data_IF_213413368312
#
_entry.id   IF_213413368312
#
_cell.length_a   1.000
_cell.length_b   1.000
_cell.length_c   1.000
_cell.angle_alpha   90.00
_cell.angle_beta   90.00
_cell.angle_gamma   90.00
#
_symmetry.space_group_name_H-M   'P 1'
#
loop_
_entity.id
_entity.type
_entity.pdbx_description
1 polymer ?
#
# COMPACT_ATOMS: atom_id res chain seq x y z
N UNK A 1 59.59 32.95 -32.98
CA UNK A 1 58.68 32.40 -32.27
C UNK A 1 59.29 30.96 -31.97
N UNK A 2 59.29 31.09 -30.76
CA UNK A 2 59.48 30.04 -29.98
C UNK A 2 58.65 28.87 -29.72
N UNK A 3 58.23 27.70 -30.30
CA UNK A 3 57.60 26.80 -30.26
C UNK A 3 57.01 26.79 -28.64
N UNK A 4 56.20 26.74 -28.12
CA UNK A 4 55.94 26.40 -27.09
C UNK A 4 56.21 24.84 -26.98
N UNK A 5 57.18 24.31 -26.16
CA UNK A 5 56.65 22.73 -26.29
C UNK A 5 55.24 22.41 -25.30
N UNK A 6 54.34 21.37 -26.24
CA UNK A 6 52.85 21.64 -25.01
C UNK A 6 53.19 20.48 -24.20
N UNK A 7 53.06 20.67 -23.26
CA UNK A 7 53.20 19.86 -21.99
C UNK A 7 52.60 18.63 -22.33
N UNK A 8 53.49 17.53 -22.31
CA UNK A 8 53.21 16.14 -22.55
C UNK A 8 53.63 15.61 -21.04
N UNK A 9 52.12 15.45 -20.23
CA UNK A 9 52.23 14.05 -19.12
C UNK A 9 52.08 13.07 -19.88
N UNK A 10 53.82 11.88 -19.51
CA UNK A 10 53.09 10.06 -19.36
C UNK A 10 52.27 9.50 -18.44
N UNK A 11 51.31 8.68 -18.85
CA UNK A 11 50.40 7.44 -17.64
C UNK A 11 51.32 6.41 -18.10
N UNK A 12 51.39 5.47 -16.88
CA UNK A 12 51.81 4.20 -17.25
C UNK A 12 50.46 3.04 -17.13
N UNK A 13 50.63 1.94 -17.94
CA UNK A 13 49.16 1.31 -18.11
C UNK A 13 48.64 1.13 -16.53
N UNK A 14 49.17 1.10 -15.29
CA UNK A 14 48.61 0.81 -13.87
C UNK A 14 48.27 2.41 -13.41
N UNK A 15 48.08 3.34 -14.05
CA UNK A 15 47.95 4.76 -13.32
C UNK A 15 46.59 5.01 -14.78
N UNK A 16 46.04 4.17 -15.45
CA UNK A 16 45.12 4.75 -16.51
C UNK A 16 43.82 4.81 -15.81
N UNK A 17 43.46 3.63 -14.97
CA UNK A 17 42.30 3.62 -14.49
C UNK A 17 41.62 4.86 -13.93
N UNK A 18 43.46 5.33 -12.46
CA UNK A 18 43.21 7.07 -12.18
C UNK A 18 42.75 7.97 -13.39
N UNK A 19 43.48 7.77 -14.39
CA UNK A 19 43.18 8.78 -15.70
C UNK A 19 42.04 8.79 -15.70
N UNK A 20 41.09 7.91 -16.02
CA UNK A 20 40.16 7.96 -17.08
C UNK A 20 38.68 7.88 -15.85
N UNK A 21 39.27 7.45 -14.37
CA UNK A 21 38.32 7.80 -13.45
C UNK A 21 38.30 9.45 -12.49
N UNK A 22 39.29 9.81 -12.23
CA UNK A 22 39.54 11.02 -11.62
C UNK A 22 40.12 12.65 -12.61
N UNK A 23 40.40 12.34 -13.39
CA UNK A 23 41.22 13.17 -14.52
C UNK A 23 40.38 13.53 -15.17
N UNK A 24 40.12 12.24 -16.25
CA UNK A 24 39.65 12.54 -17.85
C UNK A 24 37.92 13.24 -17.59
N UNK A 25 37.25 12.94 -16.67
CA UNK A 25 35.99 14.06 -16.10
C UNK A 25 36.07 15.15 -15.74
N UNK A 26 37.41 15.49 -15.21
CA UNK A 26 37.65 16.72 -14.55
C UNK A 26 38.32 17.74 -15.84
N UNK A 27 39.00 17.23 -17.02
CA UNK A 27 39.60 17.83 -18.26
C UNK A 27 38.15 17.76 -19.15
N UNK A 28 37.28 17.09 -19.45
CA UNK A 28 35.59 17.66 -20.16
C UNK A 28 35.29 17.96 -19.51
N UNK A 29 35.53 18.90 -18.49
CA UNK A 29 35.05 19.94 -17.98
C UNK A 29 35.29 21.89 -18.62
N UNK A 30 36.71 21.60 -18.21
CA UNK A 30 37.94 22.69 -18.67
C UNK A 30 37.81 23.17 -20.11
N UNK A 31 37.26 21.45 -21.32
CA UNK A 31 37.98 21.86 -22.45
C UNK A 31 37.91 20.53 -23.36
N UNK A 32 37.60 20.64 -24.49
CA UNK A 32 37.72 19.09 -25.67
C UNK A 32 38.85 18.78 -25.38
N UNK A 33 38.34 17.44 -25.17
CA UNK A 33 39.21 16.17 -24.71
C UNK A 33 39.37 15.25 -26.22
N UNK A 34 40.35 15.06 -26.78
CA UNK A 34 40.69 14.47 -28.24
C UNK A 34 40.93 13.08 -27.86
N UNK A 35 40.45 11.78 -27.55
CA UNK A 35 41.01 10.87 -27.38
C UNK A 35 41.23 9.97 -28.93
N UNK A 36 42.46 9.47 -28.92
CA UNK A 36 43.07 8.75 -30.28
C UNK A 36 42.41 7.27 -30.37
N UNK A 37 42.00 6.40 -31.23
CA UNK A 37 41.72 5.16 -31.44
C UNK A 37 42.30 4.54 -30.63
N UNK A 38 43.71 3.97 -30.32
CA UNK A 38 44.47 3.07 -29.32
C UNK A 38 43.95 3.15 -27.92
N UNK A 39 43.45 4.41 -27.55
CA UNK A 39 42.93 4.86 -26.32
C UNK A 39 41.58 4.36 -26.38
N UNK A 40 40.30 5.07 -27.24
CA UNK A 40 39.21 4.47 -27.49
C UNK A 40 39.04 3.21 -27.40
N UNK A 41 39.67 2.35 -28.01
CA UNK A 41 39.41 0.82 -27.40
C UNK A 41 39.95 0.19 -26.76
N UNK A 42 40.57 0.94 -25.27
CA UNK A 42 41.39 0.55 -24.11
C UNK A 42 39.53 0.92 -23.52
N UNK A 43 39.16 2.16 -23.49
CA UNK A 43 38.37 2.75 -22.43
C UNK A 43 37.06 2.43 -23.29
N UNK A 44 36.20 2.18 -22.16
CA UNK A 44 34.64 2.08 -22.42
C UNK A 44 33.80 2.61 -21.42
N UNK A 45 32.80 3.44 -22.13
CA UNK A 45 31.91 4.48 -21.76
C UNK A 45 30.57 3.71 -21.52
N UNK A 46 29.90 3.46 -20.40
CA UNK A 46 28.90 2.44 -20.35
C UNK A 46 28.00 3.11 -19.71
N UNK A 47 26.78 2.77 -19.85
CA UNK A 47 25.82 4.12 -18.95
C UNK A 47 25.92 3.13 -17.36
N UNK A 48 26.23 3.78 -16.29
CA UNK A 48 25.26 3.77 -14.87
C UNK A 48 24.30 2.79 -14.84
N UNK A 49 24.21 1.17 -14.08
CA UNK A 49 22.76 0.59 -13.85
C UNK A 49 23.02 0.28 -12.69
N UNK A 50 22.51 1.14 -11.46
CA UNK A 50 22.83 0.64 -9.85
C UNK A 50 22.05 0.00 -9.41
N UNK A 51 21.97 -0.84 -8.69
CA UNK A 51 21.56 -2.47 -7.83
C UNK A 51 21.47 -2.21 -6.73
N UNK A 52 20.09 -1.69 -5.70
CA UNK A 52 20.81 -2.00 -3.87
C UNK A 52 20.23 -3.12 -3.61
N UNK A 53 20.32 -4.59 -3.20
CA UNK A 53 20.05 -5.42 -2.31
C UNK A 53 20.41 -5.60 -0.81
N UNK A 54 18.70 -5.48 -0.12
CA UNK A 54 18.22 -5.55 0.63
C UNK A 54 18.21 -7.06 1.20
N UNK A 55 18.55 -7.66 2.24
CA UNK A 55 18.78 -9.16 3.22
C UNK A 55 18.27 -8.80 4.28
N UNK A 56 17.44 -9.41 5.00
CA UNK A 56 17.15 -10.01 6.58
C UNK A 56 17.93 -11.23 6.73
N UNK A 57 19.17 -11.22 7.61
CA UNK A 57 19.96 -11.79 7.98
C UNK A 57 20.14 -12.11 9.57
N UNK A 58 19.76 -12.81 10.14
CA UNK A 58 20.04 -13.04 11.78
C UNK A 58 19.17 -11.48 12.58
N UNK A 59 18.61 -10.99 11.87
CA UNK A 59 18.21 -10.02 12.96
C UNK A 59 18.57 -8.58 12.34
N UNK A 60 19.41 -8.36 11.29
CA UNK A 60 20.17 -7.37 10.91
C UNK A 60 19.44 -7.20 9.53
N UNK A 61 19.78 -5.95 9.14
CA UNK A 61 19.10 -5.63 7.36
C UNK A 61 20.64 -5.63 6.94
N UNK A 62 20.99 -6.71 6.10
CA UNK A 62 22.27 -6.45 4.99
C UNK A 62 21.91 -6.03 3.68
N UNK A 63 22.65 -4.72 3.34
CA UNK A 63 22.77 -4.17 2.05
C UNK A 63 24.31 -4.46 1.34
N UNK A 64 23.73 -4.56 0.33
CA UNK A 64 24.75 -4.50 -1.26
C UNK A 64 24.89 -3.44 -2.54
N UNK A 65 25.41 -3.08 -2.63
CA UNK A 65 25.17 -2.12 -3.56
C UNK A 65 26.21 -2.38 -5.49
N UNK A 66 25.19 -2.40 -6.08
CA UNK A 66 26.11 -3.25 -7.71
C UNK A 66 26.26 -2.61 -8.40
N UNK A 67 27.41 -1.72 -8.93
CA UNK A 67 27.53 -1.16 -9.75
C UNK A 67 27.89 -1.74 -11.20
N UNK A 68 26.74 -1.84 -11.90
CA UNK A 68 26.77 -2.11 -13.85
C UNK A 68 26.96 -1.39 -14.30
N UNK A 69 28.40 -1.31 -15.32
CA UNK A 69 28.42 -1.11 -16.50
C UNK A 69 28.56 -2.29 -18.24
N UNK A 70 27.86 -2.29 -18.45
CA UNK A 70 27.74 -3.40 -19.58
C UNK A 70 27.61 -4.68 -19.09
N UNK A 71 28.84 -5.45 -19.16
CA UNK A 71 29.17 -6.56 -18.73
C UNK A 71 29.80 -7.03 -17.46
N UNK A 72 30.30 -5.70 -17.35
CA UNK A 72 31.35 -5.52 -15.86
C UNK A 72 29.91 -5.09 -14.81
N UNK A 73 30.74 -5.34 -13.39
CA UNK A 73 29.86 -4.66 -12.48
C UNK A 73 30.87 -4.44 -11.22
N UNK A 74 30.42 -3.50 -10.19
CA UNK A 74 31.47 -3.67 -8.98
C UNK A 74 30.36 -3.81 -8.09
N UNK A 75 31.01 -4.72 -7.44
CA UNK A 75 30.23 -4.76 -5.75
C UNK A 75 30.58 -3.90 -4.48
N UNK A 76 29.91 -3.57 -3.50
CA UNK A 76 30.15 -2.93 -2.45
C UNK A 76 30.74 -4.37 -1.63
N UNK A 77 30.46 -5.80 -1.77
CA UNK A 77 31.08 -6.67 -1.52
C UNK A 77 32.39 -6.99 -1.91
N UNK A 78 32.97 -6.96 -1.06
CA UNK A 78 34.96 -7.53 -1.51
C UNK A 78 34.54 -8.66 -1.67
N UNK A 79 34.14 -9.48 -1.70
CA UNK A 79 34.41 -11.04 -2.15
C UNK A 79 33.91 -10.89 -3.96
N UNK A 80 33.21 -9.83 -4.50
CA UNK A 80 32.99 -10.01 -5.93
C UNK A 80 33.68 -9.21 -6.58
N UNK A 81 34.53 -9.36 -7.17
CA UNK A 81 36.01 -9.00 -7.64
C UNK A 81 35.31 -8.52 -9.43
N UNK A 82 35.42 -7.61 -10.32
CA UNK A 82 34.64 -7.72 -11.35
C UNK A 82 35.72 -8.30 -12.32
N UNK A 83 35.80 -9.59 -12.93
CA UNK A 83 36.63 -9.65 -13.76
C UNK A 83 35.84 -9.18 -15.84
N UNK A 84 37.16 -8.17 -15.38
CA UNK A 84 37.52 -7.48 -16.70
C UNK A 84 38.07 -8.24 -17.62
N UNK A 85 37.60 -8.06 -19.00
CA UNK A 85 38.56 -8.72 -20.49
C UNK A 85 40.03 -8.08 -19.65
N UNK A 86 41.07 -9.06 -20.26
CA UNK A 86 42.25 -8.11 -20.54
C UNK A 86 42.55 -6.66 -20.93
N UNK A 87 42.98 -5.52 -20.77
CA UNK A 87 43.24 -4.35 -21.16
C UNK A 87 42.00 -3.40 -21.70
N UNK A 88 40.89 -3.74 -20.87
CA UNK A 88 39.56 -2.95 -20.71
C UNK A 88 39.36 -2.10 -19.34
N UNK A 89 39.25 -0.92 -19.30
CA UNK A 89 39.22 0.25 -18.43
C UNK A 89 37.99 0.57 -18.51
N UNK A 90 37.03 0.88 -17.65
CA UNK A 90 35.74 1.38 -17.37
C UNK A 90 35.74 2.12 -16.64
N UNK A 91 34.85 3.24 -17.76
CA UNK A 91 34.77 4.85 -17.14
C UNK A 91 33.34 4.74 -15.80
N UNK A 92 33.86 4.69 -14.46
CA UNK A 92 32.97 4.77 -13.93
C UNK A 92 32.39 5.99 -13.47
N UNK A 93 31.02 6.46 -13.12
CA UNK A 93 30.70 7.25 -12.61
C UNK A 93 30.48 7.54 -10.74
N UNK A 94 31.78 7.85 -10.43
CA UNK A 94 32.09 8.16 -9.57
C UNK A 94 31.27 8.69 -8.68
N UNK A 95 30.54 10.20 -9.17
CA UNK A 95 29.36 10.86 -8.78
C UNK A 95 28.23 10.02 -7.97
N UNK A 96 27.35 9.23 -9.30
CA UNK A 96 26.71 8.88 -8.90
C UNK A 96 27.15 7.67 -7.86
N UNK A 97 28.00 6.64 -7.68
CA UNK A 97 27.91 5.91 -6.97
C UNK A 97 28.46 6.54 -5.77
N UNK A 98 28.81 7.05 -5.70
CA UNK A 98 29.22 8.29 -4.32
C UNK A 98 28.16 8.88 -3.26
N UNK A 99 26.80 9.32 -4.23
CA UNK A 99 25.56 10.00 -4.24
C UNK A 99 24.99 8.67 -3.62
N UNK A 100 25.03 7.36 -4.28
CA UNK A 100 24.21 6.20 -3.02
C UNK A 100 24.82 5.31 -2.46
N UNK A 101 26.48 5.30 -2.30
CA UNK A 101 27.26 5.33 -0.76
C UNK A 101 26.86 5.65 0.33
N UNK A 102 26.56 7.55 0.07
CA UNK A 102 26.44 8.56 0.91
C UNK A 102 24.84 8.26 1.81
N UNK A 103 24.16 7.61 0.82
CA UNK A 103 22.46 7.09 1.33
C UNK A 103 22.77 6.40 2.62
N UNK A 104 23.95 5.27 2.20
CA UNK A 104 24.14 4.22 3.42
C UNK A 104 24.33 4.83 4.58
N UNK A 105 25.69 5.71 4.69
CA UNK A 105 25.99 6.92 5.90
C UNK A 105 24.76 7.78 6.26
N UNK A 106 23.75 7.94 5.81
CA UNK A 106 22.70 9.04 6.23
C UNK A 106 21.57 8.34 6.70
N UNK A 107 21.72 6.92 6.17
CA UNK A 107 20.38 6.17 7.14
C UNK A 107 21.72 5.26 8.16
N UNK A 108 22.25 5.77 8.57
CA UNK A 108 23.36 5.04 9.41
C UNK A 108 23.57 3.55 9.62
N UNK A 109 23.96 3.20 8.26
CA UNK A 109 24.19 1.51 8.10
C UNK A 109 25.84 1.49 8.48
N UNK A 110 26.83 0.20 8.90
CA UNK A 110 27.81 0.24 9.36
C UNK A 110 28.52 -0.87 7.72
N UNK A 111 29.61 -0.26 7.36
CA UNK A 111 30.34 -0.78 6.00
C UNK A 111 31.29 -2.15 6.69
N UNK A 112 30.72 -2.85 6.01
CA UNK A 112 31.29 -4.56 6.35
C UNK A 112 32.20 -5.38 4.89
N UNK A 113 33.02 -5.79 5.36
CA UNK A 113 33.58 -6.40 3.90
C UNK A 113 32.57 -7.14 2.97
N UNK A 114 31.37 -7.20 3.15
CA UNK A 114 30.42 -8.10 2.01
C UNK A 114 29.33 -6.63 1.91
N UNK A 115 29.87 -5.31 2.54
CA UNK A 115 28.39 -4.57 2.21
C UNK A 115 28.44 -3.26 3.41
N UNK A 116 26.63 -3.51 3.50
CA UNK A 116 26.62 -2.54 4.77
C UNK A 116 25.87 -3.69 5.34
N UNK A 117 25.46 -2.93 7.07
CA UNK A 117 24.65 -3.90 7.58
C UNK A 117 24.29 -2.60 8.73
N UNK A 118 22.90 -2.77 9.57
CA UNK A 118 22.45 -2.60 10.68
C UNK A 118 21.12 -3.28 10.87
N UNK A 119 21.09 -3.00 12.92
CA UNK A 119 20.07 -3.76 13.41
C UNK A 119 18.08 -3.52 12.27
N UNK A 120 17.68 -4.44 12.55
CA UNK A 120 16.46 -4.21 12.03
C UNK A 120 15.73 -3.09 12.39
N UNK A 121 15.36 -2.49 12.07
CA UNK A 121 13.80 -1.34 12.81
C UNK A 121 12.75 -1.87 13.36
N UNK A 122 12.16 -1.37 14.35
CA UNK A 122 11.08 -1.82 15.41
C UNK A 122 10.07 -0.80 15.09
N UNK A 123 8.66 -1.31 15.01
CA UNK A 123 7.51 -0.78 15.34
C UNK A 123 7.84 0.77 14.03
N UNK A 124 7.45 1.93 14.44
CA UNK A 124 7.10 2.98 13.81
C UNK A 124 8.60 2.93 12.70
N UNK A 125 10.00 2.97 13.10
CA UNK A 125 11.03 2.90 12.28
C UNK A 125 11.25 1.92 11.23
N UNK A 126 10.34 0.81 11.46
CA UNK A 126 10.43 -0.14 10.27
C UNK A 126 9.39 0.09 9.07
N UNK A 127 8.05 0.81 9.51
CA UNK A 127 7.52 1.32 8.62
C UNK A 127 8.72 2.87 7.77
N UNK A 128 9.64 3.83 8.69
CA UNK A 128 9.95 4.63 7.81
C UNK A 128 11.02 4.07 7.14
N UNK A 129 11.32 3.19 7.60
CA UNK A 129 12.34 1.87 6.59
C UNK A 129 12.04 1.60 5.08
N UNK A 130 10.86 1.26 5.09
CA UNK A 130 9.95 0.52 3.74
C UNK A 130 9.52 1.98 3.03
N UNK A 131 9.24 3.18 3.83
CA UNK A 131 8.28 3.89 3.10
C UNK A 131 9.36 5.54 2.99
N UNK A 132 10.39 5.24 3.59
CA UNK A 132 10.75 6.51 3.33
C UNK A 132 12.55 6.26 3.02
N UNK A 133 12.90 5.41 3.72
CA UNK A 133 14.49 4.88 2.98
C UNK A 133 14.83 4.22 1.81
N UNK A 134 13.93 3.01 2.05
CA UNK A 134 13.63 2.19 1.04
C UNK A 134 13.24 3.35 -0.52
N UNK A 135 12.66 3.95 -0.87
CA UNK A 135 12.20 5.10 -1.67
C UNK A 135 13.30 5.93 -1.79
N UNK A 136 14.00 6.61 -1.27
CA UNK A 136 15.14 7.02 -1.74
C UNK A 136 16.30 6.81 -2.40
N UNK A 137 16.44 5.16 -2.08
CA UNK A 137 17.54 4.21 -2.78
C UNK A 137 17.05 4.17 -4.03
N UNK A 138 15.08 4.13 -4.25
CA UNK A 138 14.47 3.90 -5.60
C UNK A 138 15.27 4.79 -6.58
N UNK A 139 15.70 6.50 -5.85
CA UNK A 139 15.64 7.55 -7.11
C UNK A 139 16.92 7.34 -7.77
N UNK A 140 17.84 6.25 -6.89
CA UNK A 140 19.35 6.01 -7.75
C UNK A 140 19.38 5.02 -7.87
N UNK A 141 18.80 3.79 -7.59
CA UNK A 141 18.94 2.37 -8.29
C UNK A 141 17.41 1.77 -8.05
N UNK A 142 17.85 0.54 -8.65
CA UNK A 142 16.59 -0.49 -8.86
C UNK A 142 17.06 -1.28 -7.27
N UNK A 143 16.11 -1.14 -6.69
CA UNK A 143 16.44 -1.97 -4.99
C UNK A 143 15.37 -3.06 -4.93
N UNK A 144 16.14 -4.04 -4.74
CA UNK A 144 15.89 -6.02 -4.69
C UNK A 144 15.96 -5.93 -2.88
N UNK A 145 14.97 -6.75 -2.88
CA UNK A 145 14.56 -6.98 -1.29
C UNK A 145 14.02 -8.36 -1.63
N UNK A 146 15.08 -8.90 0.00
CA UNK A 146 14.69 -10.66 -0.20
C UNK A 146 13.51 -11.05 0.56
N UNK A 147 12.61 -12.22 0.22
CA UNK A 147 11.93 -12.47 0.61
C UNK A 147 11.16 -12.24 2.34
N UNK A 148 12.62 -12.63 3.12
CA UNK A 148 12.31 -12.35 4.69
C UNK A 148 11.80 -11.13 5.36
N UNK A 149 12.66 -10.26 4.12
CA UNK A 149 12.66 -8.69 4.73
C UNK A 149 11.25 -8.27 4.26
N UNK A 150 11.06 -8.38 2.93
CA UNK A 150 9.60 -7.80 2.47
C UNK A 150 8.60 -8.23 3.43
N UNK A 151 8.60 -9.77 3.97
CA UNK A 151 7.18 -10.02 5.15
C UNK A 151 7.12 -9.64 5.90
N UNK A 152 8.17 -8.40 6.07
CA UNK A 152 7.70 -7.71 7.53
C UNK A 152 7.23 -6.45 7.05
N UNK A 153 6.86 -5.93 5.89
CA UNK A 153 6.18 -5.25 5.82
C UNK A 153 4.66 -5.60 5.34
N UNK A 154 3.59 -5.52 5.47
CA UNK A 154 2.12 -5.47 4.67
C UNK A 154 1.60 -4.39 4.20
N UNK A 155 1.73 -4.63 2.74
CA UNK A 155 1.25 -3.72 1.61
C UNK A 155 0.17 -3.40 1.89
N UNK A 156 -0.85 -2.58 2.24
CA UNK A 156 -2.14 -2.25 1.84
C UNK A 156 -2.81 -2.65 0.76
N UNK A 157 -2.06 -3.12 0.12
CA UNK A 157 -2.66 -3.49 -1.87
C UNK A 157 -3.19 -5.29 -1.77
N UNK A 158 -1.62 -5.81 -1.25
CA UNK A 158 -2.13 -7.02 -0.87
C UNK A 158 -2.90 -7.12 0.31
N UNK A 159 -3.02 -6.61 1.61
CA UNK A 159 -4.02 -6.68 2.38
C UNK A 159 -5.06 -6.02 2.56
N UNK A 160 -6.24 -6.54 1.72
CA UNK A 160 -7.49 -5.65 1.68
C UNK A 160 -8.39 -5.55 2.98
N UNK A 161 -8.57 -4.33 3.71
CA UNK A 161 -10.08 -4.37 4.51
C UNK A 161 -11.04 -4.97 3.90
N UNK A 162 -11.83 -5.20 4.67
CA UNK A 162 -13.43 -5.77 4.29
C UNK A 162 -14.06 -5.32 5.44
N UNK A 163 -15.04 -5.13 5.01
CA UNK A 163 -16.73 -4.85 5.67
C UNK A 163 -17.76 -5.73 5.37
N UNK A 164 -18.19 -6.08 6.28
CA UNK A 164 -19.31 -7.21 5.98
C UNK A 164 -20.58 -6.40 6.82
N UNK A 165 -21.71 -6.15 6.34
CA UNK A 165 -22.62 -5.83 6.76
C UNK A 165 -24.16 -6.73 6.84
N UNK A 166 -24.15 -7.24 7.89
CA UNK A 166 -25.55 -8.46 8.29
C UNK A 166 -26.45 -7.64 9.02
N UNK A 167 -27.87 -8.20 8.79
CA UNK A 167 -28.77 -8.11 9.52
C UNK A 167 -29.07 -8.95 10.87
N UNK A 168 -29.28 -8.57 12.02
CA UNK A 168 -29.65 -9.51 13.15
C UNK A 168 -30.62 -9.15 14.09
N UNK A 169 -31.50 -9.59 14.10
CA UNK A 169 -33.07 -8.88 15.08
C UNK A 169 -33.42 -7.68 14.86
N UNK A 170 -32.98 -6.46 16.02
CA UNK A 170 -33.23 -5.12 15.64
C UNK A 170 -32.06 -4.07 14.76
N UNK A 171 -31.46 -4.91 14.45
CA UNK A 171 -30.14 -4.47 14.84
C UNK A 171 -29.43 -4.54 13.05
N UNK A 172 -28.34 -3.65 12.76
CA UNK A 172 -27.14 -3.83 11.79
C UNK A 172 -25.74 -4.39 11.94
N UNK A 173 -26.00 -5.57 12.00
CA UNK A 173 -24.28 -5.65 12.38
C UNK A 173 -22.91 -5.35 11.83
N UNK A 174 -21.90 -4.47 11.42
CA UNK A 174 -21.21 -4.12 10.42
C UNK A 174 -19.62 -4.80 11.21
N UNK A 175 -19.51 -5.61 10.37
CA UNK A 175 -17.91 -6.36 10.71
C UNK A 175 -16.83 -5.64 9.81
N UNK A 176 -15.99 -5.16 10.42
CA UNK A 176 -14.54 -5.29 9.79
C UNK A 176 -13.18 -6.53 9.65
N UNK A 177 -12.97 -6.68 8.86
CA UNK A 177 -11.90 -7.23 8.74
C UNK A 177 -10.83 -6.83 8.09
N UNK A 178 -9.64 -7.92 8.03
CA UNK A 178 -8.35 -7.40 7.57
C UNK A 178 -7.96 -8.99 6.64
N UNK A 179 -7.81 -8.98 5.66
CA UNK A 179 -7.94 -10.25 5.21
C UNK A 179 -6.08 -10.40 5.41
N UNK A 180 -5.97 -12.06 5.90
CA UNK A 180 -4.38 -12.28 6.83
C UNK A 180 -4.37 -11.94 7.67
N UNK A 181 -4.88 -10.92 8.42
CA UNK A 181 -4.70 -10.72 10.09
C UNK A 181 -5.53 -11.48 10.96
N UNK A 182 -5.00 -11.58 12.38
CA UNK A 182 -5.51 -12.38 13.16
C UNK A 182 -6.99 -11.33 13.60
N UNK A 183 -8.01 -12.43 14.20
CA UNK A 183 -9.53 -11.90 14.60
C UNK A 183 -9.12 -11.12 15.42
N UNK A 184 -8.40 -11.81 16.91
CA UNK A 184 -7.44 -11.14 17.78
C UNK A 184 -7.08 -9.77 17.56
N UNK A 185 -6.45 -9.57 16.79
CA UNK A 185 -5.83 -7.67 16.11
C UNK A 185 -6.33 -7.03 15.84
N UNK A 186 -7.64 -7.77 15.20
CA UNK A 186 -8.35 -6.92 14.28
C UNK A 186 -9.10 -5.61 15.34
N UNK A 187 -9.74 -5.61 15.94
CA UNK A 187 -9.73 -4.48 17.13
C UNK A 187 -8.81 -2.92 17.06
N UNK A 188 -7.56 -3.48 16.96
CA UNK A 188 -7.08 -2.42 17.40
C UNK A 188 -6.52 -2.48 16.13
N UNK A 189 -6.02 -3.01 15.01
CA UNK A 189 -6.27 -2.57 14.04
C UNK A 189 -7.29 -1.71 13.12
N UNK A 190 -8.72 -1.61 13.57
CA UNK A 190 -9.52 -0.62 13.45
C UNK A 190 -9.62 0.52 14.32
N UNK A 191 -8.82 0.48 15.65
CA UNK A 191 -8.90 1.47 16.58
C UNK A 191 -7.95 2.35 16.24
N UNK A 192 -6.69 1.70 14.99
CA UNK A 192 -5.33 2.37 14.68
C UNK A 192 -5.97 3.16 13.48
N UNK A 193 -6.67 2.37 12.58
CA UNK A 193 -7.07 3.02 11.32
C UNK A 193 -8.14 4.85 11.43
N UNK A 194 -8.82 4.35 12.68
CA UNK A 194 -9.81 5.26 13.18
C UNK A 194 -9.88 6.42 13.54
N UNK A 195 -8.05 6.47 14.43
CA UNK A 195 -7.04 7.25 14.57
C UNK A 195 -6.30 8.01 13.47
N UNK A 196 -6.58 7.30 12.25
CA UNK A 196 -5.90 7.74 11.27
C UNK A 196 -4.43 7.95 10.95
N UNK A 197 -4.01 6.77 12.01
CA UNK A 197 -2.56 6.13 12.11
C UNK A 197 -2.01 5.83 10.83
N UNK A 198 -0.87 5.61 9.91
CA UNK A 198 -0.64 5.52 8.60
C UNK A 198 -0.21 4.25 8.86
N UNK A 199 -0.43 3.22 9.49
CA UNK A 199 0.38 2.20 10.02
C UNK A 199 0.16 1.72 11.11
N UNK A 200 0.11 -0.17 11.15
CA UNK A 200 -0.31 -0.74 12.82
C UNK A 200 0.86 -1.78 13.22
N UNK A 201 1.45 -1.85 13.79
CA UNK A 201 2.37 -2.59 14.09
C UNK A 201 1.85 -4.54 14.91
N UNK A 202 1.88 -5.31 13.92
CA UNK A 202 1.37 -6.36 14.73
C UNK A 202 2.30 -7.11 15.78
N UNK A 203 1.44 -7.48 16.63
CA UNK A 203 2.38 -8.27 17.64
C UNK A 203 3.44 -9.30 17.16
N UNK A 204 3.77 -9.85 16.01
CA UNK A 204 4.34 -10.84 15.26
C UNK A 204 5.74 -9.73 14.87
N UNK A 205 5.46 -8.63 14.88
CA UNK A 205 6.14 -7.51 14.55
C UNK A 205 6.30 -6.83 13.32
N UNK A 206 5.45 -7.60 12.78
CA UNK A 206 5.13 -6.90 11.23
C UNK A 206 4.63 -5.63 11.17
N UNK A 207 4.54 -4.96 10.13
CA UNK A 207 4.33 -3.51 10.11
C UNK A 207 2.84 -3.81 8.53
N UNK A 208 1.66 -3.43 8.56
CA UNK A 208 0.62 -3.23 8.00
C UNK A 208 0.19 -1.67 7.92
N UNK A 209 0.46 -1.48 6.41
CA UNK A 209 0.50 -0.05 5.91
C UNK A 209 -0.78 0.10 5.92
N UNK A 210 -1.44 1.78 6.26
CA UNK A 210 -2.43 1.76 5.86
C UNK A 210 -2.76 3.03 4.74
N UNK A 211 -1.54 2.78 4.01
CA UNK A 211 -1.22 3.99 2.61
C UNK A 211 -2.39 4.05 1.63
N UNK A 212 -2.71 2.23 1.15
CA UNK A 212 -3.55 2.26 0.09
C UNK A 212 -5.10 2.78 -0.02
N UNK A 213 -5.42 3.50 -0.87
CA UNK A 213 -6.69 3.93 -1.48
C UNK A 213 -8.24 3.16 -0.81
N UNK A 214 -7.65 1.52 -0.55
CA UNK A 214 -8.67 0.93 -0.06
C UNK A 214 -8.86 1.21 1.75
N UNK A 215 -7.98 1.46 2.34
CA UNK A 215 -7.64 1.68 3.61
C UNK A 215 -8.68 3.43 3.86
N UNK A 216 -8.00 3.99 2.76
CA UNK A 216 -8.41 5.50 3.30
C UNK A 216 -9.76 5.49 3.34
N UNK A 217 -9.98 4.92 2.09
CA UNK A 217 -11.84 4.81 1.89
C UNK A 217 -12.32 4.52 2.90
N UNK A 218 -11.99 3.29 3.65
CA UNK A 218 -12.45 2.81 4.93
C UNK A 218 -12.60 3.35 5.98
N UNK A 219 -11.32 4.08 5.86
CA UNK A 219 -11.21 4.89 7.42
C UNK A 219 -12.18 6.00 7.23
N UNK A 220 -12.30 6.77 5.79
CA UNK A 220 -13.30 7.78 5.86
C UNK A 220 -14.71 7.56 6.41
N UNK A 221 -15.29 5.96 5.69
CA UNK A 221 -16.48 5.53 5.81
C UNK A 221 -16.83 5.32 7.38
N UNK A 222 -16.02 3.99 8.26
CA UNK A 222 -16.13 3.73 9.26
C UNK A 222 -16.04 5.50 10.17
N UNK A 223 -15.45 6.10 9.77
CA UNK A 223 -15.04 7.51 10.71
C UNK A 223 -16.41 8.47 10.53
N UNK A 224 -17.47 8.29 9.97
CA UNK A 224 -18.69 8.79 9.59
C UNK A 224 -20.09 8.30 10.13
N UNK A 225 -19.36 6.73 10.53
CA UNK A 225 -20.32 5.80 11.40
C UNK A 225 -19.92 6.46 13.17
N UNK A 226 -18.93 7.08 13.03
CA UNK A 226 -18.30 6.98 14.41
C UNK A 226 -19.31 7.38 15.57
N UNK A 227 -20.26 8.60 15.07
CA UNK A 227 -20.65 9.23 16.40
C UNK A 227 -21.82 8.43 17.11
N UNK A 228 -21.81 7.03 16.79
CA UNK A 228 -22.88 6.02 17.07
C UNK A 228 -22.58 4.62 17.60
N UNK A 229 -21.54 4.78 17.80
CA UNK A 229 -20.53 3.19 17.86
C UNK A 229 -20.00 3.17 19.26
N UNK A 230 -20.73 1.55 19.17
CA UNK A 230 -19.99 0.91 20.39
C UNK A 230 -19.59 0.10 19.98
N UNK A 231 -17.85 -0.25 19.28
CA UNK A 231 -17.07 -1.59 18.33
C UNK A 231 -16.38 -2.29 19.49
N UNK A 232 -16.89 -3.33 19.38
CA UNK A 232 -16.44 -4.44 20.07
C UNK A 232 -16.05 -5.18 19.70
N UNK A 233 -14.84 -5.98 19.45
CA UNK A 233 -14.55 -7.76 18.60
C UNK A 233 -14.56 -7.04 17.13
N UNK A 234 -14.31 -5.74 16.19
CA UNK A 234 -14.33 -5.27 15.35
C UNK A 234 -15.92 -5.66 14.33
N UNK A 235 -16.41 -5.45 15.50
CA UNK A 235 -18.33 -5.02 15.41
C UNK A 235 -18.81 -3.66 15.64
N UNK A 236 -19.26 -3.29 14.56
CA UNK A 236 -19.92 -2.03 14.66
C UNK A 236 -21.53 -2.41 15.06
N UNK A 237 -22.42 -1.92 15.72
CA UNK A 237 -24.21 -2.09 15.66
C UNK A 237 -24.32 -1.05 15.49
N UNK A 238 -25.48 -1.11 14.42
CA UNK A 238 -26.27 0.36 14.37
C UNK A 238 -27.72 0.05 13.96
N UNK A 239 -28.83 1.14 14.23
CA UNK A 239 -30.17 0.70 14.37
C UNK A 239 -30.74 0.23 13.03
N UNK A 240 -31.13 -0.53 12.48
CA UNK A 240 -32.21 -1.16 11.26
C UNK A 240 -32.34 0.24 10.31
N UNK A 241 -33.14 1.09 11.40
CA UNK A 241 -33.15 2.33 10.23
C UNK A 241 -32.57 2.88 9.38
N UNK A 242 -31.41 2.75 10.08
CA UNK A 242 -30.16 3.45 8.98
C UNK A 242 -29.33 2.53 7.91
N UNK A 243 -30.74 1.66 7.39
CA UNK A 243 -29.78 0.51 6.42
C UNK A 243 -30.14 0.75 5.14
N UNK A 244 -31.09 1.63 4.95
CA UNK A 244 -31.18 2.35 3.92
C UNK A 244 -30.12 3.62 2.89
N UNK A 245 -29.74 4.48 4.55
CA UNK A 245 -28.53 5.20 4.56
C UNK A 245 -26.95 4.93 4.56
N UNK A 246 -26.88 3.22 4.85
CA UNK A 246 -25.91 2.76 5.06
C UNK A 246 -25.57 2.08 3.76
N UNK A 247 -26.73 1.73 3.25
CA UNK A 247 -26.47 0.79 1.77
C UNK A 247 -26.08 1.95 0.96
N UNK A 248 -26.90 3.07 0.94
CA UNK A 248 -26.35 4.40 -0.20
C UNK A 248 -24.73 4.54 0.17
N UNK A 249 -24.13 4.94 1.36
CA UNK A 249 -23.46 4.97 1.28
C UNK A 249 -21.51 3.99 0.88
N UNK A 250 -22.21 2.93 1.15
CA UNK A 250 -21.57 1.70 0.82
C UNK A 250 -21.25 0.88 -0.29
N UNK A 251 -22.33 1.13 -1.19
CA UNK A 251 -22.61 0.18 -2.74
C UNK A 251 -21.66 0.45 -3.18
N UNK A 252 -21.29 1.43 -3.38
CA UNK A 252 -19.80 1.79 -4.51
C UNK A 252 -18.70 1.84 -3.99
N UNK A 253 -18.48 1.06 -2.72
CA UNK A 253 -17.03 0.54 -1.70
C UNK A 253 -16.84 -0.71 -2.33
N UNK A 254 -15.84 -1.21 -3.08
CA UNK A 254 -15.66 -2.63 -3.53
C UNK A 254 -15.22 -3.37 -2.39
N UNK A 255 -14.89 -3.04 -0.93
CA UNK A 255 -14.65 -3.89 0.01
C UNK A 255 -15.63 -3.93 0.88
N UNK A 256 -16.87 -3.42 0.61
CA UNK A 256 -18.22 -3.84 0.95
C UNK A 256 -19.13 -4.72 1.03
N UNK A 257 -19.51 -5.62 1.37
CA UNK A 257 -19.99 -6.69 0.99
C UNK A 257 -21.07 -6.97 1.84
N UNK A 258 -22.68 -7.01 1.19
CA UNK A 258 -24.32 -7.12 1.92
C UNK A 258 -24.66 -8.55 1.67
N UNK A 259 -24.91 -9.03 3.27
CA UNK A 259 -25.41 -10.15 3.10
C UNK A 259 -27.02 -10.60 2.60
N UNK A 260 -27.22 -11.29 2.02
CA UNK A 260 -28.62 -11.70 1.60
C UNK A 260 -29.82 -11.11 2.20
N UNK A 261 -29.88 -10.83 2.97
CA UNK A 261 -30.95 -11.03 4.37
C UNK A 261 -30.86 -8.93 4.55
N UNK A 262 -29.12 -8.36 4.41
CA UNK A 262 -29.29 -6.88 4.55
C UNK A 262 -29.91 -6.50 3.03
N UNK A 263 -29.38 -7.23 2.32
CA UNK A 263 -30.12 -6.31 0.40
C UNK A 263 -31.75 -6.86 0.13
N UNK A 264 -32.25 -7.79 0.99
CA UNK A 264 -33.44 -8.30 1.01
C UNK A 264 -34.73 -6.75 1.98
N UNK A 265 -33.54 -6.62 2.83
CA UNK A 265 -34.66 -5.58 3.93
C UNK A 265 -34.48 -4.09 3.04
N UNK A 266 -33.44 -3.89 2.29
CA UNK A 266 -33.20 -2.79 2.00
C UNK A 266 -34.19 -2.23 0.34
N UNK A 267 -33.68 -4.03 -0.08
CA UNK A 267 -35.40 -3.99 -1.51
C UNK A 267 -36.31 -3.54 -0.90
N UNK A 268 -37.18 -4.25 -0.10
CA UNK A 268 -38.34 -4.09 0.42
C UNK A 268 -38.54 -2.82 0.48
N UNK A 269 -37.61 -2.11 1.57
CA UNK A 269 -38.29 -0.67 2.12
C UNK A 269 -38.18 -0.21 1.25
N UNK A 270 -36.85 -0.10 0.02
CA UNK A 270 -37.28 0.88 -0.92
C UNK A 270 -38.32 0.98 -2.18
N UNK A 271 -38.94 -0.83 -2.64
CA UNK A 271 -39.77 -1.14 -3.16
C UNK A 271 -40.81 -1.84 -2.63
N UNK A 272 -41.79 -1.13 -1.69
CA UNK A 272 -42.86 -1.66 -0.95
C UNK A 272 -43.79 -2.52 -1.77
N UNK A 273 -43.91 -1.97 -3.46
CA UNK A 273 -45.37 -2.41 -3.72
C UNK A 273 -44.39 -4.04 -4.75
N UNK A 274 -43.22 -4.25 -4.65
CA UNK A 274 -42.56 -5.86 -4.85
C UNK A 274 -42.87 -6.96 -3.60
N UNK A 275 -43.22 -6.35 -1.97
CA UNK A 275 -43.21 -7.40 -0.79
C UNK A 275 -43.99 -8.32 -1.52
N UNK A 276 -43.79 -9.32 -1.29
CA UNK A 276 -44.77 -10.43 -1.25
C UNK A 276 -45.65 -10.72 0.16
N UNK A 277 -46.80 -10.90 0.03
CA UNK A 277 -47.54 -10.90 1.31
C UNK A 277 -49.23 -11.89 0.89
N UNK A 278 -49.51 -12.42 1.59
CA UNK A 278 -51.01 -13.04 1.06
C UNK A 278 -51.97 -12.18 2.28
N UNK A 279 -53.10 -11.91 1.92
CA UNK A 279 -54.12 -11.12 2.85
C UNK A 279 -54.52 -12.83 3.78
N UNK A 280 -55.14 -12.49 4.75
CA UNK A 280 -55.19 -13.54 5.95
C UNK A 280 -56.72 -13.96 5.03
N UNK A 281 -56.67 -15.49 5.12
CA UNK A 281 -57.83 -16.15 4.54
C UNK A 281 -59.20 -16.29 5.41
N UNK A 282 -59.41 -15.18 6.54
CA UNK A 282 -60.10 -15.15 7.71
C UNK A 282 -60.90 -13.46 6.89
N UNK A 283 -60.43 -12.55 6.34
CA UNK A 283 -60.82 -11.97 5.86
C UNK A 283 -62.23 -11.33 5.09
N UNK A 284 -63.51 -10.54 5.80
CA UNK A 284 -64.54 -10.76 5.11
C UNK A 284 -64.68 -9.77 4.38
N UNK A 285 -63.49 -9.20 3.67
CA UNK A 285 -63.69 -8.04 2.78
C UNK A 285 -62.86 -8.27 1.60
N UNK A 286 -63.21 -7.53 0.60
CA UNK A 286 -62.45 -7.46 -0.76
C UNK A 286 -62.06 -5.50 -0.51
N UNK A 287 -60.43 -5.75 -0.49
CA UNK A 287 -59.38 -4.36 -0.49
C UNK A 287 -59.52 -3.63 -1.57
N UNK A 288 -59.74 -3.04 -1.79
CA UNK A 288 -59.50 -1.79 -2.62
C UNK A 288 -57.87 -1.53 -2.92
N UNK A 289 -57.71 -1.26 -4.41
CA UNK A 289 -55.72 -1.62 -4.51
C UNK A 289 -55.20 -0.55 -3.15
N UNK A 290 -55.52 0.75 -3.14
CA UNK A 290 -54.70 1.26 -2.01
C UNK A 290 -54.61 0.48 -0.59
N UNK A 291 -55.59 0.03 -0.16
CA UNK A 291 -55.66 -0.88 1.00
C UNK A 291 -55.10 -1.72 0.93
N UNK A 292 -54.91 -2.84 -0.33
CA UNK A 292 -54.25 -3.88 -0.07
C UNK A 292 -52.54 -3.35 -0.52
N UNK A 293 -52.26 -2.44 -1.43
CA UNK A 293 -51.07 -1.57 -0.80
C UNK A 293 -50.41 -1.03 0.81
N UNK A 294 -51.47 -0.47 1.26
CA UNK A 294 -51.06 -0.21 2.74
C UNK A 294 -51.04 -1.21 3.65
N UNK A 295 -51.64 -2.42 3.29
CA UNK A 295 -51.57 -3.84 4.10
C UNK A 295 -50.20 -4.11 4.15
N UNK A 296 -49.86 -4.49 2.30
CA UNK A 296 -48.62 -4.91 2.18
C UNK A 296 -47.56 -3.96 2.69
N UNK A 297 -47.64 -2.61 2.53
CA UNK A 297 -46.72 -1.65 3.46
C UNK A 297 -46.19 -1.85 5.15
N UNK A 298 -47.86 -2.17 5.42
CA UNK A 298 -47.96 -2.20 7.04
C UNK A 298 -47.18 -3.60 7.93
N UNK A 299 -47.32 -4.87 6.71
CA UNK A 299 -46.80 -5.86 6.79
C UNK A 299 -45.18 -5.88 6.97
N UNK A 300 -45.01 -5.47 5.80
CA UNK A 300 -43.32 -5.37 5.80
C UNK A 300 -42.60 -4.48 6.64
N UNK A 301 -43.16 -3.91 6.89
CA UNK A 301 -42.81 -2.61 8.38
C UNK A 301 -42.81 -3.30 9.44
N UNK A 302 -43.59 -4.16 9.57
CA UNK A 302 -44.23 -5.35 11.13
C UNK A 302 -42.96 -6.39 10.76
N UNK A 303 -42.78 -7.13 9.70
CA UNK A 303 -41.72 -8.37 9.71
C UNK A 303 -40.25 -8.01 9.59
N UNK A 304 -39.93 -6.77 9.58
CA UNK A 304 -38.41 -5.78 9.50
C UNK A 304 -38.72 -5.74 10.94
N UNK A 305 -39.72 -5.59 11.58
CA UNK A 305 -40.00 -4.70 13.17
C UNK A 305 -39.79 -3.28 13.32
N UNK A 306 -39.92 -2.86 12.50
CA UNK A 306 -40.43 -1.29 12.26
C UNK A 306 -41.73 -0.66 12.58
N UNK A 307 -41.87 0.67 12.64
CA UNK A 307 -43.36 1.14 13.02
C UNK A 307 -43.97 1.72 11.93
N UNK A 308 -45.14 2.27 11.57
CA UNK A 308 -45.43 2.92 10.27
C UNK A 308 -46.78 3.84 10.65
N UNK A 309 -46.90 4.79 10.18
CA UNK A 309 -48.17 5.66 10.19
C UNK A 309 -48.86 5.60 9.06
N UNK A 310 -49.95 5.06 9.21
CA UNK A 310 -50.98 5.43 7.72
C UNK A 310 -51.59 6.67 8.18
N UNK A 311 -51.55 7.65 7.35
CA UNK A 311 -52.31 9.11 7.77
C UNK A 311 -52.80 9.51 6.28
N UNK A 312 -53.95 8.28 5.65
CA UNK A 312 -54.51 8.67 5.06
C UNK A 312 -55.98 9.57 5.02
N UNK A 313 -56.89 9.65 4.84
CA UNK A 313 -57.88 10.73 4.75
C UNK A 313 -58.81 9.90 5.46
N UNK A 314 -59.83 10.26 6.22
CA UNK A 314 -61.41 9.82 6.85
C UNK A 314 -62.24 9.44 5.76
N UNK A 315 -62.45 8.51 6.40
CA UNK A 315 -63.74 7.42 4.95
C UNK A 315 -63.17 6.51 4.40
N UNK A 316 -61.72 6.40 4.20
CA UNK A 316 -61.46 5.80 3.60
C UNK A 316 -60.76 4.17 3.52
N UNK A 317 -61.48 3.58 5.00
CA UNK A 317 -61.37 2.26 4.84
C UNK A 317 -60.05 1.63 5.85
N UNK A 318 -59.47 2.57 6.69
CA UNK A 318 -58.52 2.70 7.43
C UNK A 318 -58.12 1.14 8.46
N UNK A 319 -59.56 1.11 8.71
CA UNK A 319 -59.75 0.37 9.83
C UNK A 319 -59.96 -1.47 9.64
N UNK A 320 -59.71 -1.32 8.25
CA UNK A 320 -59.79 -2.79 7.39
C UNK A 320 -57.94 -3.23 6.57
N UNK A 321 -57.22 -1.98 7.01
CA UNK A 321 -56.13 -2.27 6.50
C UNK A 321 -55.14 -2.98 7.72
#
# INVERSE_FOLDING_TARGET
MKRLKEPVIAYEQRQLSHLFTEVFPYLRKIGRVIITEDVAEIMKEEPLRAVVIFRKIKGMIKAEAEFHYGNAYFSTDESHQPKLPNNVEILRDRKKEKDILDLFATYRYQKIDTGFEKKIPVKDNLYYFFKVEVEEFRKYAEVRMGKKLRQLFLDGDEFQPMIEVDQEGSWLDIKFDVTGINDNEIDQVLNSLLRKDRFYTLENGEVLSFDSEAFQQTSEMIGQLREKISAKDGLIRLPKSQGIALEQRLKENPQAQFSESFTAMVQDLTHPEEYQVTLPDNLQATLRPYQAAGFRWLKMLSDYGFGGILADEMGLGKTIQ
#
